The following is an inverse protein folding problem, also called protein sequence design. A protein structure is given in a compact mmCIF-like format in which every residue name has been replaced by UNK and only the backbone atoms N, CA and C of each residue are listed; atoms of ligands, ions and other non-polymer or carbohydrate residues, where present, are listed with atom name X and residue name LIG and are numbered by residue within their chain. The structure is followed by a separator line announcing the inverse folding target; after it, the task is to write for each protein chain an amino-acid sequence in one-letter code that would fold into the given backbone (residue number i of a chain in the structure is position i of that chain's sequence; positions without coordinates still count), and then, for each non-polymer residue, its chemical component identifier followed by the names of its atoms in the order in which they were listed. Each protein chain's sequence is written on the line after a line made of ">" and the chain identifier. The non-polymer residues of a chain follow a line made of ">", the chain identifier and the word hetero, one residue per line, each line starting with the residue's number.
data_IF_142859123870
#
_entry.id   IF_142859123870
#
_cell.length_a   1.000
_cell.length_b   1.000
_cell.length_c   1.000
_cell.angle_alpha   90.00
_cell.angle_beta   90.00
_cell.angle_gamma   90.00
#
_symmetry.space_group_name_H-M   'P 1'
#
loop_
_entity.id
_entity.type
_entity.pdbx_description
1 polymer ?
#
# COMPACT_ATOMS: atom_id res chain seq x y z
N UNK A 1 -8.25 -7.84 6.99
CA UNK A 1 -8.41 -7.33 5.75
C UNK A 1 -7.15 -7.60 4.64
N UNK A 2 -6.15 -6.90 5.22
CA UNK A 2 -4.95 -6.88 4.45
C UNK A 2 -4.39 -8.59 4.29
N UNK A 3 -4.53 -9.05 5.60
CA UNK A 3 -4.24 -10.47 5.45
C UNK A 3 -4.87 -11.84 4.67
N UNK A 4 -5.95 -11.09 4.55
CA UNK A 4 -6.88 -12.03 3.11
C UNK A 4 -5.86 -12.39 1.73
N UNK A 5 -5.39 -11.40 1.78
CA UNK A 5 -4.52 -11.20 0.34
C UNK A 5 -3.34 -11.92 0.53
N UNK A 6 -2.62 -12.65 -0.87
CA UNK A 6 -1.56 -13.79 -0.81
C UNK A 6 -0.49 -12.16 -0.89
N UNK A 7 -0.44 -11.71 -2.04
CA UNK A 7 0.77 -11.12 -3.04
C UNK A 7 0.18 -9.44 -2.26
N UNK A 8 1.27 -8.87 -1.41
CA UNK A 8 0.63 -7.27 -1.21
C UNK A 8 1.78 -6.45 -1.54
N UNK A 9 1.73 -5.32 -2.53
CA UNK A 9 2.62 -4.05 -2.27
C UNK A 9 2.22 -3.03 -1.37
N UNK A 10 3.19 -2.59 -0.39
CA UNK A 10 2.74 -1.12 0.40
C UNK A 10 4.14 0.07 -0.62
N UNK A 11 2.94 0.94 -0.66
CA UNK A 11 3.49 2.20 -1.46
C UNK A 11 3.86 3.21 -0.44
N UNK A 12 5.55 3.83 -0.08
CA UNK A 12 5.67 4.55 0.61
C UNK A 12 5.98 4.16 2.16
N UNK A 13 6.49 3.22 2.12
CA UNK A 13 6.55 2.40 4.03
C UNK A 13 6.97 3.46 4.90
N UNK A 14 8.09 3.98 4.17
CA UNK A 14 8.63 5.20 4.73
C UNK A 14 9.90 4.54 6.08
N UNK A 15 9.68 4.88 7.14
CA UNK A 15 10.23 4.45 8.59
C UNK A 15 9.48 3.40 9.25
N UNK A 16 8.21 3.18 8.79
CA UNK A 16 7.27 2.21 9.53
C UNK A 16 7.09 0.73 8.77
N UNK A 17 7.99 0.00 8.63
CA UNK A 17 7.52 -1.28 8.05
C UNK A 17 7.09 -2.35 9.05
N UNK A 18 6.53 -1.87 10.12
CA UNK A 18 5.46 -2.53 11.25
C UNK A 18 4.54 -3.82 10.74
N UNK A 19 3.75 -3.24 9.68
CA UNK A 19 2.78 -3.88 9.25
C UNK A 19 3.50 -4.51 8.02
N UNK A 20 3.82 -3.90 7.31
CA UNK A 20 4.62 -5.19 6.36
C UNK A 20 5.32 -6.22 6.94
N UNK A 21 6.03 -6.34 8.15
CA UNK A 21 6.66 -7.60 8.60
C UNK A 21 5.42 -8.34 8.89
N UNK A 22 4.64 -7.49 9.85
CA UNK A 22 3.22 -8.15 10.67
C UNK A 22 2.63 -9.55 9.56
N UNK A 23 2.40 -8.54 7.82
CA UNK A 23 2.01 -9.14 6.95
C UNK A 23 2.52 -10.62 6.60
N UNK A 24 3.91 -10.38 6.19
CA UNK A 24 5.20 -11.26 5.97
C UNK A 24 5.04 -12.30 6.89
N UNK A 25 5.19 -12.29 8.35
CA UNK A 25 4.89 -12.92 9.47
C UNK A 25 4.00 -14.41 9.59
N UNK A 26 2.94 -13.53 9.14
CA UNK A 26 1.47 -13.77 8.50
C UNK A 26 1.44 -15.17 7.03
N UNK A 27 2.55 -15.02 6.70
CA UNK A 27 2.71 -15.84 5.32
C UNK A 27 2.19 -14.89 3.95
N UNK A 28 2.21 -13.45 4.30
CA UNK A 28 1.77 -12.72 2.91
C UNK A 28 3.27 -12.62 2.64
N UNK A 29 3.39 -12.11 1.01
CA UNK A 29 4.37 -12.20 -0.20
C UNK A 29 4.03 -10.62 0.38
N UNK A 30 5.00 -10.07 0.70
CA UNK A 30 4.89 -8.29 0.85
C UNK A 30 6.42 -7.87 0.16
N UNK A 31 6.13 -6.74 -0.59
CA UNK A 31 7.02 -5.95 -1.54
C UNK A 31 6.60 -4.70 -0.93
N UNK A 32 7.59 -3.66 -0.44
CA UNK A 32 7.68 -2.54 0.32
C UNK A 32 8.29 -1.85 -0.80
N UNK A 33 7.57 -0.39 -1.18
CA UNK A 33 8.46 0.84 -1.89
C UNK A 33 8.28 2.03 -1.12
N UNK A 34 9.58 2.51 -1.72
CA UNK A 34 9.39 4.61 -1.24
C UNK A 34 10.94 4.69 -2.14
N UNK A 35 10.69 6.11 -2.20
CA UNK A 35 11.15 6.63 -3.38
C UNK A 35 12.95 7.47 -2.65
N UNK A 36 12.93 6.67 -1.22
CA UNK A 36 14.33 6.92 -0.31
C UNK A 36 14.53 4.95 -0.13
N UNK A 37 15.50 4.80 0.02
CA UNK A 37 15.99 3.31 0.71
C UNK A 37 16.07 3.07 1.89
N UNK A 38 15.44 2.52 2.42
CA UNK A 38 14.53 1.75 3.26
C UNK A 38 15.25 0.56 4.11
N UNK A 39 15.76 0.57 5.33
CA UNK A 39 15.14 -0.92 6.01
C UNK A 39 13.94 -1.25 5.99
N UNK A 40 13.52 -2.88 5.90
CA UNK A 40 12.54 -3.55 6.01
C UNK A 40 12.78 -4.85 7.01
N UNK A 41 12.03 -5.25 7.76
CA UNK A 41 12.19 -6.76 8.26
C UNK A 41 12.06 -7.69 7.34
N UNK A 42 12.78 -8.54 7.88
CA UNK A 42 12.92 -9.89 7.34
C UNK A 42 11.22 -10.54 6.62
N UNK A 43 11.37 -11.21 5.62
CA UNK A 43 10.62 -11.69 4.63
C UNK A 43 9.74 -10.32 3.80
N UNK A 44 10.24 -9.30 3.78
CA UNK A 44 9.74 -8.31 3.12
C UNK A 44 10.87 -8.05 2.02
N UNK A 45 10.31 -7.79 0.87
CA UNK A 45 10.90 -7.55 -0.10
C UNK A 45 11.05 -5.94 -0.53
N UNK A 46 12.00 -5.62 -0.80
CA UNK A 46 12.12 -3.82 -0.55
C UNK A 46 12.47 -3.37 -2.51
N UNK A 47 12.35 -2.16 -2.45
CA UNK A 47 12.25 -1.81 -3.81
C UNK A 47 12.14 -0.22 -3.97
N UNK A 48 13.00 0.24 -4.47
CA UNK A 48 13.01 1.82 -4.77
C UNK A 48 12.34 2.14 -5.69
N UNK A 49 11.00 2.85 -5.61
CA UNK A 49 10.18 3.10 -6.84
C UNK A 49 9.43 4.75 -6.40
N UNK A 50 9.04 5.32 -7.62
CA UNK A 50 8.13 6.20 -7.22
C UNK A 50 6.93 6.14 -7.68
N UNK A 51 6.23 6.11 -6.59
CA UNK A 51 4.66 5.92 -7.33
C UNK A 51 3.74 6.81 -8.57
N UNK A 52 4.55 8.15 -8.47
CA UNK A 52 4.04 8.64 -9.49
C UNK A 52 4.56 8.62 -10.50
N UNK A 53 5.65 7.77 -11.14
CA UNK A 53 6.22 7.48 -12.43
C UNK A 53 6.83 6.09 -12.04
N UNK A 54 5.64 5.05 -11.88
CA UNK A 54 5.96 4.00 -10.94
C UNK A 54 6.59 2.79 -12.56
N UNK A 55 7.39 2.07 -11.63
CA UNK A 55 8.04 0.56 -12.87
C UNK A 55 6.45 -0.34 -12.26
N UNK A 56 5.82 -0.21 -13.20
CA UNK A 56 4.41 -1.46 -12.97
C UNK A 56 5.29 -2.94 -12.68
N UNK A 57 6.51 -3.53 -13.02
CA UNK A 57 7.00 -4.40 -12.45
C UNK A 57 6.68 -4.94 -11.57
N UNK A 58 7.08 -4.15 -10.67
CA UNK A 58 7.03 -4.46 -9.11
C UNK A 58 5.37 -4.79 -8.30
N UNK A 59 4.86 -3.58 -9.09
CA UNK A 59 3.06 -3.92 -9.13
C UNK A 59 2.29 -5.50 -9.60
N UNK A 60 2.62 -5.88 -10.18
CA UNK A 60 2.27 -7.01 -11.45
C UNK A 60 1.84 -8.06 -10.41
N UNK A 61 1.04 -8.67 -10.58
CA UNK A 61 0.95 -10.06 -9.90
C UNK A 61 0.27 -9.65 -8.18
N UNK A 62 0.40 -8.75 -7.65
CA UNK A 62 -0.19 -8.30 -6.55
C UNK A 62 -1.50 -8.03 -6.33
N UNK A 63 -2.01 -8.95 -5.39
CA UNK A 63 -3.49 -8.77 -5.02
C UNK A 63 -4.17 -7.38 -4.45
N UNK A 64 -3.14 -7.04 -3.82
CA UNK A 64 -3.64 -5.63 -3.22
C UNK A 64 -2.36 -4.77 -3.09
N UNK A 65 -2.65 -3.60 -3.87
CA UNK A 65 -1.93 -2.14 -3.32
C UNK A 65 -2.56 -1.70 -2.33
N UNK A 66 -1.29 -1.17 -1.08
CA UNK A 66 -1.99 -0.74 0.33
C UNK A 66 -1.00 0.34 0.52
N UNK A 67 -1.26 1.23 0.87
CA UNK A 67 -0.51 2.77 1.57
C UNK A 67 -0.58 3.16 2.74
N UNK A 68 -0.13 3.76 3.74
CA UNK A 68 -0.21 4.16 5.14
C UNK A 68 -0.20 5.88 4.69
N UNK A 69 -1.13 6.32 5.64
CA UNK A 69 -0.83 7.47 6.42
C UNK A 69 -0.33 8.47 4.48
N UNK A 70 -1.26 8.10 3.38
CA UNK A 70 -1.14 8.95 2.30
C UNK A 70 -1.61 10.37 2.40
N UNK A 71 -0.88 10.97 1.86
CA UNK A 71 -1.32 12.61 1.33
C UNK A 71 -1.72 12.48 0.37
N UNK A 72 -3.03 13.55 0.10
CA UNK A 72 -4.07 13.85 -0.91
C UNK A 72 -3.09 13.83 -2.24
N UNK A 73 -2.29 14.38 -2.73
CA UNK A 73 -1.51 14.42 -3.82
C UNK A 73 -1.17 12.75 -4.21
N UNK A 74 -0.76 12.09 -3.27
CA UNK A 74 -0.77 10.39 -3.63
C UNK A 74 -1.38 9.47 -3.96
N UNK A 75 -2.51 9.70 -3.24
CA UNK A 75 -3.71 8.62 -3.59
C UNK A 75 -4.01 8.62 -5.16
N UNK A 76 -4.18 9.28 -6.05
CA UNK A 76 -4.71 9.17 -7.75
C UNK A 76 -3.46 8.20 -7.93
N UNK A 77 -1.87 8.41 -7.38
CA UNK A 77 -1.50 7.51 -8.22
C UNK A 77 -0.98 6.45 -7.51
N UNK A 78 -1.49 6.44 -6.25
CA UNK A 78 -1.83 4.89 -5.72
C UNK A 78 -3.08 4.14 -6.32
N UNK A 79 -4.02 4.54 -6.58
CA UNK A 79 -5.34 4.00 -7.45
C UNK A 79 -5.10 4.11 -8.33
N UNK A 80 -3.91 4.50 -9.16
CA UNK A 80 -4.08 4.40 -10.93
C UNK A 80 -3.33 3.40 -10.81
N UNK A 81 -1.89 2.99 -10.17
CA UNK A 81 -1.11 1.76 -9.86
C UNK A 81 -2.00 0.35 -9.70
N UNK A 82 -3.20 0.32 -8.72
CA UNK A 82 -3.78 -0.75 -8.94
C UNK A 82 -5.01 -1.20 -9.54
N UNK A 83 -5.34 0.08 -9.73
CA UNK A 83 -6.10 -0.21 -11.51
C UNK A 83 -4.83 -0.82 -12.68
N UNK A 84 -4.39 -0.07 -12.70
CA UNK A 84 -3.10 -0.52 -13.83
C UNK A 84 -3.05 -2.27 -13.99
N UNK A 85 -2.31 -2.50 -12.37
CA UNK A 85 -2.09 -3.79 -12.23
C UNK A 85 -3.19 -4.76 -12.25
N UNK A 86 -4.65 -4.09 -12.14
CA UNK A 86 -6.07 -5.32 -11.49
C UNK A 86 -5.90 -5.70 -10.09
N UNK A 87 -5.23 -4.90 -9.07
CA UNK A 87 -5.40 -5.10 -7.15
C UNK A 87 -6.51 -4.19 -6.48
N UNK A 88 -6.36 -4.90 -5.59
CA UNK A 88 -7.46 -3.88 -4.66
C UNK A 88 -6.55 -2.85 -4.26
N UNK A 89 -7.24 -2.10 -3.69
CA UNK A 89 -6.42 -0.40 -3.59
C UNK A 89 -7.36 -0.17 -2.06
N UNK A 90 -6.20 0.08 -0.99
CA UNK A 90 -6.52 -0.17 0.40
C UNK A 90 -5.56 1.38 0.74
N UNK A 91 -5.83 2.08 1.22
CA UNK A 91 -5.22 3.10 2.22
C UNK A 91 -5.79 4.04 3.20
N UNK A 92 -4.60 4.59 4.17
CA UNK A 92 -5.39 5.39 5.19
C UNK A 92 -4.56 6.18 5.16
N UNK A 93 -5.45 7.94 5.50
CA UNK A 93 -4.59 9.04 4.93
C UNK A 93 -4.19 9.75 6.79
N UNK A 94 -3.45 11.03 6.57
CA UNK A 94 -2.70 11.33 8.00
C UNK A 94 -4.33 11.90 8.67
N UNK A 95 -4.52 12.05 9.74
CA UNK A 95 -5.78 12.48 10.85
C UNK A 95 -6.32 13.71 10.01
N UNK A 96 -6.24 14.46 9.11
CA UNK A 96 -7.14 15.64 8.84
C UNK A 96 -7.14 15.96 7.10
N UNK A 97 -6.22 14.83 6.57
CA UNK A 97 -6.31 14.99 5.08
C UNK A 97 -7.30 14.62 4.46
N UNK A 98 -8.42 15.21 3.81
CA UNK A 98 -9.10 14.73 2.84
C UNK A 98 -8.77 13.31 1.92
N UNK A 99 -9.94 13.15 2.07
CA UNK A 99 -10.09 11.59 0.54
C UNK A 99 -10.38 12.11 -0.80
N UNK A 100 -9.49 12.07 -1.84
CA UNK A 100 -9.52 12.73 -3.01
C UNK A 100 -9.92 11.88 -4.25
N UNK A 101 -10.07 10.22 -3.92
CA UNK A 101 -10.74 9.39 -4.79
C UNK A 101 -11.88 8.64 -4.32
N UNK A 102 -12.13 8.32 -5.17
CA UNK A 102 -13.92 7.62 -5.05
C UNK A 102 -13.14 6.26 -3.82
N UNK A 103 -13.37 6.38 -2.67
CA UNK A 103 -13.08 5.40 -1.57
C UNK A 103 -14.16 5.24 -0.75
N UNK A 104 -14.41 4.20 -0.51
CA UNK A 104 -15.26 3.57 0.84
C UNK A 104 -14.54 3.29 1.87
N UNK A 105 -15.01 4.53 3.29
CA UNK A 105 -14.32 4.04 4.87
C UNK A 105 -15.09 2.75 5.11
N UNK A 106 -14.23 2.57 5.57
CA UNK A 106 -14.22 1.04 6.75
C UNK A 106 -13.66 1.28 7.72
N UNK A 107 -14.45 1.24 8.78
CA UNK A 107 -13.32 1.14 10.48
C UNK A 107 -13.15 -0.45 11.11
N UNK A 108 -11.88 -0.23 11.32
CA UNK A 108 -10.99 -1.35 11.92
C UNK A 108 -10.13 -0.98 13.21
N UNK A 109 -9.83 -2.06 13.77
CA UNK A 109 -9.82 -1.70 15.18
C UNK A 109 -8.85 -0.27 15.18
N UNK A 110 -7.43 0.00 14.33
CA UNK A 110 -6.32 0.79 14.21
C UNK A 110 -6.85 2.16 13.71
N UNK A 111 -8.42 2.62 13.12
CA UNK A 111 -9.09 3.43 12.85
C UNK A 111 -9.91 3.62 11.73
N UNK A 112 -9.19 3.87 10.03
CA UNK A 112 -10.22 4.21 9.34
C UNK A 112 -9.44 3.69 7.92
N UNK A 113 -10.25 2.62 7.17
CA UNK A 113 -9.35 2.08 5.86
C UNK A 113 -9.94 2.78 5.07
N UNK A 114 -9.58 3.64 4.13
CA UNK A 114 -10.76 3.60 2.14
C UNK A 114 -10.26 2.40 1.86
N UNK A 115 -10.68 2.19 1.29
CA UNK A 115 -11.06 1.08 0.21
C UNK A 115 -11.84 1.53 -0.94
N UNK A 116 -10.71 1.89 -2.25
CA UNK A 116 -10.83 2.52 -3.75
C UNK A 116 -11.01 1.73 -4.77
N UNK A 117 -10.96 0.49 -3.94
CA UNK A 117 -10.76 -0.76 -5.07
C UNK A 117 -10.60 -1.90 -4.29
N UNK A 118 -11.78 -3.12 -4.49
CA UNK A 118 -11.35 -4.51 -4.38
C UNK A 118 -11.55 -5.53 -6.00
#
# INVERSE_FOLDING_TARGET
>A
MLAAYESLVEVGVGERAELAGELAERGCRVVATDVVEREVPAGVEFVVDDVTDPDLSVYRGADAVYARRVPPELQRSVLAVAREVDAACLFTTLGGDPVVVDARPVTVAEGTVYVARE
#
